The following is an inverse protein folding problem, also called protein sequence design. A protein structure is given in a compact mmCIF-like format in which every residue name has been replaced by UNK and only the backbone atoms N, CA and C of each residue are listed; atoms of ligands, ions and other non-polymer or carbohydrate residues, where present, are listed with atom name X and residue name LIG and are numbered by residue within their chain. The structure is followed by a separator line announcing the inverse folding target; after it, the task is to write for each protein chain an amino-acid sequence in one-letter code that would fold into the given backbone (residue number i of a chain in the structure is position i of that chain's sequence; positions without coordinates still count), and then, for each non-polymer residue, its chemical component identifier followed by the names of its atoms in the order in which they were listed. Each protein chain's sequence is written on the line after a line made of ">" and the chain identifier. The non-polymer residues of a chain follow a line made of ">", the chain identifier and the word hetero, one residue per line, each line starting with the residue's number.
data_IF_863725400740
#
_entry.id   IF_863725400740
#
_cell.length_a   1.000
_cell.length_b   1.000
_cell.length_c   1.000
_cell.angle_alpha   90.00
_cell.angle_beta   90.00
_cell.angle_gamma   90.00
#
_symmetry.space_group_name_H-M   'P 1'
#
loop_
_entity.id
_entity.type
_entity.pdbx_description
1 polymer ?
#
# COMPACT_ATOMS: atom_id res chain seq x y z
N UNK A 1 15.51 31.29 18.68
CA UNK A 1 15.23 29.84 19.05
C UNK A 1 14.72 28.73 18.19
N UNK A 2 15.06 27.75 18.07
CA UNK A 2 14.34 27.04 17.16
C UNK A 2 13.75 25.45 17.92
N UNK A 3 12.56 26.18 18.14
CA UNK A 3 11.73 24.43 18.92
C UNK A 3 11.76 23.37 18.17
N UNK A 4 12.50 22.90 18.66
CA UNK A 4 12.42 21.59 18.83
C UNK A 4 11.59 20.81 19.53
N UNK A 5 10.47 20.35 18.42
CA UNK A 5 9.34 20.00 19.00
C UNK A 5 9.49 18.43 19.72
N UNK A 6 10.20 18.03 20.65
CA UNK A 6 10.11 16.57 21.40
C UNK A 6 8.60 16.27 21.47
N UNK A 7 8.05 15.62 20.38
CA UNK A 7 7.03 14.70 20.46
C UNK A 7 7.31 13.46 21.74
N UNK A 8 7.06 13.93 22.70
CA UNK A 8 7.19 13.41 23.66
C UNK A 8 6.04 12.44 24.00
N UNK A 9 5.58 11.59 23.60
CA UNK A 9 4.85 10.32 23.29
C UNK A 9 4.96 9.56 24.33
N UNK A 10 4.08 9.02 24.84
CA UNK A 10 3.77 7.63 25.88
C UNK A 10 4.60 6.59 25.65
N UNK A 11 5.06 5.65 26.40
CA UNK A 11 5.84 4.48 25.74
C UNK A 11 4.65 3.77 25.13
N UNK A 12 3.36 3.76 25.84
CA UNK A 12 2.27 3.05 25.73
C UNK A 12 1.76 3.28 23.83
N UNK A 13 1.97 4.91 23.57
CA UNK A 13 1.74 4.93 22.61
C UNK A 13 2.64 4.84 21.10
N UNK A 14 3.66 4.95 21.85
CA UNK A 14 5.09 4.71 20.88
C UNK A 14 4.85 3.28 20.45
N UNK A 15 5.07 2.49 21.37
CA UNK A 15 4.56 0.87 20.96
C UNK A 15 3.27 0.37 19.89
N UNK A 16 2.50 1.18 20.34
CA UNK A 16 1.20 1.12 19.52
C UNK A 16 1.82 1.44 17.92
N UNK A 17 2.14 2.74 17.74
CA UNK A 17 2.91 3.35 16.57
C UNK A 17 3.79 2.13 15.88
N UNK A 18 4.59 1.68 16.44
CA UNK A 18 5.75 0.71 16.16
C UNK A 18 4.91 -0.23 15.50
N UNK A 19 3.78 -1.03 16.26
CA UNK A 19 3.06 -1.69 15.98
C UNK A 19 2.44 -1.91 14.89
N UNK A 20 1.66 -1.18 14.35
CA UNK A 20 1.14 0.00 13.17
C UNK A 20 2.09 0.18 11.97
N UNK A 21 3.50 0.27 12.07
CA UNK A 21 3.96 0.73 11.30
C UNK A 21 4.60 -0.80 10.99
N UNK A 22 4.93 -1.56 11.25
CA UNK A 22 5.58 -3.03 11.62
C UNK A 22 4.14 -3.87 10.36
N UNK A 23 2.68 -3.93 10.86
CA UNK A 23 1.68 -3.94 9.93
C UNK A 23 2.19 -3.16 8.62
N UNK A 24 1.92 -1.77 8.65
CA UNK A 24 2.25 -1.18 7.42
C UNK A 24 3.06 -1.53 6.36
N UNK A 25 4.43 -2.21 6.79
CA UNK A 25 5.39 -2.45 6.00
C UNK A 25 5.05 -3.72 5.20
N UNK A 26 4.27 -5.06 5.88
CA UNK A 26 3.88 -6.04 5.12
C UNK A 26 2.61 -5.79 4.45
N UNK A 27 1.68 -5.10 4.74
CA UNK A 27 0.68 -4.31 3.52
C UNK A 27 1.18 -3.63 2.99
N UNK A 28 2.13 -2.90 2.82
CA UNK A 28 2.69 -2.24 1.53
C UNK A 28 3.57 -2.91 0.58
N UNK A 29 4.32 -4.50 1.43
CA UNK A 29 5.33 -4.79 0.47
C UNK A 29 4.39 -5.97 -0.53
N UNK A 30 3.54 -6.62 -0.16
CA UNK A 30 2.46 -7.82 -0.36
C UNK A 30 1.32 -7.13 -1.32
N UNK A 31 0.48 -5.85 -0.80
CA UNK A 31 -0.14 -5.25 -1.42
C UNK A 31 0.00 -4.17 -2.48
N UNK A 32 1.47 -3.86 -3.28
CA UNK A 32 1.65 -3.10 -3.69
C UNK A 32 0.90 -3.79 -4.99
N UNK A 33 1.43 -4.72 -5.63
CA UNK A 33 1.10 -5.37 -6.50
C UNK A 33 -0.03 -5.44 -7.16
N UNK A 34 -1.05 -6.20 -6.22
CA UNK A 34 -2.42 -5.80 -6.58
C UNK A 34 -3.38 -4.38 -6.37
N UNK A 35 -2.64 -3.53 -5.67
CA UNK A 35 -2.99 -2.70 -5.78
C UNK A 35 -2.98 -1.36 -7.14
N UNK A 36 -1.56 -1.83 -7.60
CA UNK A 36 -1.63 -1.19 -8.82
C UNK A 36 -2.04 -1.52 -10.13
N UNK A 37 -2.15 -2.71 -9.83
CA UNK A 37 -3.05 -3.57 -10.77
C UNK A 37 -4.77 -3.10 -10.74
N UNK A 38 -5.07 -3.14 -9.59
CA UNK A 38 -6.53 -3.18 -9.68
C UNK A 38 -6.89 -1.11 -10.05
N UNK A 39 -5.98 0.09 -9.70
CA UNK A 39 -6.13 1.46 -10.14
C UNK A 39 -5.58 1.19 -11.88
N UNK A 40 -4.92 -0.02 -12.14
CA UNK A 40 -5.10 0.55 -13.78
C UNK A 40 -6.34 -0.18 -14.50
N UNK A 41 -7.45 -1.36 -13.94
CA UNK A 41 -7.84 -1.63 -14.15
C UNK A 41 -9.12 -0.84 -13.71
N UNK A 42 -9.61 -0.40 -12.79
CA UNK A 42 -10.56 0.84 -12.66
C UNK A 42 -10.13 2.19 -13.78
N UNK A 43 -9.13 2.06 -14.28
CA UNK A 43 -8.98 3.28 -15.00
C UNK A 43 -9.32 3.20 -16.52
N UNK A 44 -9.34 1.89 -16.65
CA UNK A 44 -9.30 1.45 -18.18
C UNK A 44 -10.68 0.82 -18.40
N UNK A 45 -11.26 1.57 -19.69
CA UNK A 45 -12.77 1.50 -20.05
C UNK A 45 -13.42 0.22 -20.16
N UNK A 46 -12.64 -1.11 -21.05
CA UNK A 46 -12.86 -2.27 -21.54
C UNK A 46 -12.51 -3.25 -20.07
N UNK A 47 -12.30 -2.74 -18.79
CA UNK A 47 -12.54 -3.70 -17.62
C UNK A 47 -11.74 -4.79 -17.94
N UNK A 48 -10.48 -5.49 -18.02
CA UNK A 48 -10.37 -6.66 -18.96
C UNK A 48 -10.71 -7.56 -17.81
N UNK A 49 -10.35 -9.01 -17.63
CA UNK A 49 -10.75 -10.14 -16.93
C UNK A 49 -9.19 -10.25 -16.10
N UNK A 50 -9.23 -10.59 -14.89
CA UNK A 50 -7.88 -11.06 -14.37
C UNK A 50 -7.10 -12.21 -14.92
N UNK A 51 -7.56 -12.91 -15.98
CA UNK A 51 -6.56 -13.62 -16.58
C UNK A 51 -6.00 -12.96 -17.63
N UNK A 52 -7.04 -12.35 -18.22
CA UNK A 52 -5.94 -11.11 -19.51
C UNK A 52 -5.00 -10.27 -18.99
N UNK A 53 -5.16 -9.55 -17.69
CA UNK A 53 -4.34 -8.81 -16.70
C UNK A 53 -3.12 -9.29 -16.93
N UNK A 54 -3.15 -11.08 -16.44
CA UNK A 54 -1.86 -11.69 -15.82
C UNK A 54 -1.31 -12.29 -16.91
N UNK A 55 -1.86 -12.54 -17.76
CA UNK A 55 -1.80 -13.08 -19.35
C UNK A 55 -0.54 -12.61 -19.79
N UNK A 56 0.97 -13.22 -20.63
CA UNK A 56 1.70 -12.16 -21.41
C UNK A 56 1.73 -12.54 -22.76
N UNK A 57 -0.02 -12.88 -23.36
CA UNK A 57 -0.20 -13.10 -24.50
C UNK A 57 -1.33 -11.95 -24.98
N UNK A 58 -1.01 -11.46 -25.83
CA UNK A 58 -2.66 -10.53 -26.56
C UNK A 58 -3.27 -11.21 -26.84
N UNK A 59 -4.58 -10.68 -25.29
CA UNK A 59 -5.92 -10.52 -25.46
C UNK A 59 -6.38 -9.86 -26.72
N UNK A 60 -6.74 -10.58 -27.38
CA UNK A 60 -7.11 -10.04 -28.93
C UNK A 60 -9.05 -8.77 -28.32
#
# INVERSE_FOLDING_TARGET
>A
MATTYQLTLSDESKERIMKVLGYSRTIAHYGFIPFILYLGWKSTPSKPSLFSLLSPFPSA
#
